data_IF_831818131443
#
_entry.id   IF_831818131443
#
_cell.length_a   1.000
_cell.length_b   1.000
_cell.length_c   1.000
_cell.angle_alpha   90.00
_cell.angle_beta   90.00
_cell.angle_gamma   90.00
#
_symmetry.space_group_name_H-M   'P 1'
#
loop_
_entity.id
_entity.type
_entity.pdbx_description
1 polymer ?
#
# COMPACT_ATOMS: atom_id res chain seq x y z
N UNK A 1 -46.65 25.85 -3.66
CA UNK A 1 -45.80 24.56 -3.76
C UNK A 1 -45.19 24.12 -5.28
N UNK A 2 -44.06 24.47 -5.05
CA UNK A 2 -43.31 23.77 -6.69
C UNK A 2 -42.46 22.99 -5.91
N UNK A 3 -42.62 21.41 -6.39
CA UNK A 3 -41.33 20.65 -5.94
C UNK A 3 -40.57 20.72 -7.24
N UNK A 4 -39.62 21.59 -7.41
CA UNK A 4 -38.51 21.69 -8.22
C UNK A 4 -37.72 19.91 -7.86
N UNK A 5 -38.06 19.18 -8.43
CA UNK A 5 -36.93 17.93 -9.07
C UNK A 5 -35.59 18.73 -8.91
N UNK A 6 -34.25 17.68 -8.68
CA UNK A 6 -33.04 17.96 -8.86
C UNK A 6 -33.02 17.07 -10.25
N UNK A 7 -32.18 17.65 -11.35
CA UNK A 7 -31.73 16.79 -12.09
C UNK A 7 -31.43 15.61 -11.91
N UNK A 8 -31.66 14.44 -12.41
CA UNK A 8 -31.14 12.48 -12.03
C UNK A 8 -30.28 12.43 -12.79
N UNK A 9 -29.10 11.90 -12.40
CA UNK A 9 -27.56 11.67 -12.99
C UNK A 9 -26.71 12.72 -12.88
N UNK A 10 -26.31 11.88 -11.32
CA UNK A 10 -25.02 13.19 -10.97
C UNK A 10 -23.84 12.01 -11.25
N UNK A 11 -23.30 12.70 -12.38
CA UNK A 11 -21.40 12.34 -12.13
C UNK A 11 -20.89 13.56 -10.95
N UNK A 12 -20.42 12.27 -9.36
CA UNK A 12 -19.85 13.43 -8.83
C UNK A 12 -18.47 13.80 -9.06
N UNK A 13 -17.48 14.58 -9.71
CA UNK A 13 -16.47 15.12 -10.03
C UNK A 13 -16.44 15.15 -8.17
N UNK A 14 -15.83 14.50 -8.04
CA UNK A 14 -14.96 14.53 -6.09
C UNK A 14 -13.24 15.51 -6.72
N UNK A 15 -13.17 16.73 -7.40
CA UNK A 15 -12.19 17.13 -7.62
C UNK A 15 -12.06 17.18 -5.61
N UNK A 16 -10.77 16.22 -5.62
CA UNK A 16 -10.23 16.52 -4.28
C UNK A 16 -8.93 17.37 -4.36
N UNK A 17 -9.67 18.54 -4.45
CA UNK A 17 -8.40 20.16 -3.68
C UNK A 17 -9.07 20.67 -2.25
N UNK A 18 -8.27 20.09 -1.80
CA UNK A 18 -8.50 20.73 0.03
C UNK A 18 -7.29 21.73 0.21
N UNK A 19 -8.01 22.89 0.50
CA UNK A 19 -7.28 24.06 0.60
C UNK A 19 -6.60 24.16 2.17
N UNK A 20 -5.50 24.89 2.13
CA UNK A 20 -4.93 24.90 4.04
C UNK A 20 -6.01 25.78 4.32
N UNK A 21 -5.73 25.60 5.83
CA UNK A 21 -6.83 25.41 7.10
C UNK A 21 -7.45 27.07 7.07
N UNK A 22 -7.24 27.77 6.37
CA UNK A 22 -7.28 29.00 6.10
C UNK A 22 -8.10 29.58 4.83
N UNK A 23 -7.91 28.48 3.57
CA UNK A 23 -9.24 28.95 2.57
C UNK A 23 -8.10 30.03 1.84
N UNK A 24 -7.22 30.00 1.38
CA UNK A 24 -6.13 31.00 0.56
C UNK A 24 -5.95 30.45 -0.43
N UNK A 25 -6.30 30.63 -1.39
CA UNK A 25 -5.65 29.97 -2.93
C UNK A 25 -4.92 31.13 -3.35
N UNK A 26 -3.28 31.68 -2.88
CA UNK A 26 -1.83 32.38 -3.49
C UNK A 26 -0.60 31.46 -3.03
N UNK A 27 0.04 31.48 -4.32
CA UNK A 27 1.36 31.61 -4.40
C UNK A 27 2.36 30.46 -3.63
N UNK A 28 3.01 29.79 -4.96
CA UNK A 28 3.83 28.91 -4.51
C UNK A 28 5.29 29.98 -4.30
N UNK A 29 5.81 29.47 -2.76
CA UNK A 29 7.07 30.54 -2.61
C UNK A 29 8.10 28.91 -2.70
N UNK A 30 9.10 29.10 -3.64
CA UNK A 30 10.59 28.42 -3.56
C UNK A 30 10.90 28.71 -2.47
N UNK A 31 11.31 27.64 -1.38
CA UNK A 31 12.08 27.63 -0.34
C UNK A 31 13.65 26.86 -0.68
N UNK A 32 14.37 27.62 -0.82
CA UNK A 32 15.76 26.98 -1.07
C UNK A 32 16.25 26.09 0.33
N UNK A 33 16.34 25.23 0.17
CA UNK A 33 16.85 24.12 1.27
C UNK A 33 18.03 24.78 2.43
N UNK A 34 17.94 25.26 3.40
CA UNK A 34 19.18 25.66 4.55
C UNK A 34 18.86 24.00 5.18
N UNK A 35 19.47 23.40 5.51
CA UNK A 35 19.45 22.43 6.16
C UNK A 35 20.12 22.58 7.51
N UNK A 36 19.14 22.74 8.58
CA UNK A 36 19.32 22.54 10.02
C UNK A 36 18.27 23.69 10.82
N UNK A 37 17.43 22.30 10.86
CA UNK A 37 16.42 23.04 12.51
C UNK A 37 15.21 21.37 13.04
N UNK A 38 16.19 20.48 13.57
CA UNK A 38 14.94 19.87 14.14
C UNK A 38 14.75 20.60 15.18
N UNK A 39 13.33 21.40 14.92
CA UNK A 39 12.43 21.82 16.27
C UNK A 39 11.42 20.89 16.80
N UNK A 40 11.44 20.51 18.08
CA UNK A 40 10.56 19.38 18.49
C UNK A 40 9.31 20.26 18.29
N UNK A 41 8.03 19.69 17.46
CA UNK A 41 7.23 19.50 17.39
C UNK A 41 6.24 18.42 18.31
N UNK A 42 6.58 18.80 19.50
CA UNK A 42 5.62 17.79 20.30
C UNK A 42 4.62 18.16 20.55
N UNK A 43 3.66 17.52 19.64
CA UNK A 43 2.03 17.34 19.93
C UNK A 43 1.30 15.99 20.46
N UNK A 44 1.78 15.46 21.38
CA UNK A 44 0.76 14.45 21.86
C UNK A 44 -0.60 13.82 21.08
N UNK A 45 -0.11 12.85 20.40
CA UNK A 45 -1.70 12.72 19.24
C UNK A 45 -2.84 11.63 20.58
N UNK A 46 -3.35 12.37 20.78
CA UNK A 46 -4.11 12.00 21.60
C UNK A 46 -5.80 11.76 20.93
N UNK A 47 -6.41 10.97 21.14
CA UNK A 47 -7.87 10.60 20.96
C UNK A 47 -8.45 11.55 19.67
N UNK A 48 -8.59 12.61 20.43
CA UNK A 48 -9.28 14.31 20.58
C UNK A 48 -8.09 15.39 19.48
N UNK A 49 -7.33 14.55 19.27
CA UNK A 49 -6.65 15.20 17.83
C UNK A 49 -6.33 14.21 16.63
N UNK A 50 -7.42 13.27 16.48
CA UNK A 50 -7.01 12.78 14.91
C UNK A 50 -7.74 13.82 13.99
N UNK A 51 -6.77 13.79 12.98
CA UNK A 51 -6.79 14.51 12.08
C UNK A 51 -8.69 14.33 11.32
N UNK A 52 -9.04 15.41 11.30
CA UNK A 52 -10.53 15.66 10.80
C UNK A 52 -10.52 15.23 9.32
N UNK A 53 -9.26 15.24 8.69
CA UNK A 53 -9.30 15.47 6.76
C UNK A 53 -9.28 13.60 6.35
N UNK A 54 -9.93 12.90 7.53
CA UNK A 54 -10.36 11.66 6.73
C UNK A 54 -11.37 11.38 6.87
N UNK A 55 -12.41 10.05 5.96
CA UNK A 55 -13.73 9.17 6.39
C UNK A 55 -13.69 8.97 7.83
N UNK A 56 -15.28 9.00 8.82
CA UNK A 56 -15.18 8.90 9.53
C UNK A 56 -15.00 7.18 9.96
N UNK A 57 -14.97 6.55 9.28
CA UNK A 57 -14.28 5.47 9.45
C UNK A 57 -13.17 5.18 9.66
N UNK A 58 -12.22 5.74 9.19
CA UNK A 58 -10.42 5.68 8.64
C UNK A 58 -10.54 6.49 10.53
N UNK A 59 -11.65 7.48 10.88
CA UNK A 59 -11.16 7.92 11.96
C UNK A 59 -11.50 7.32 13.61
N UNK A 60 -12.71 6.67 13.08
CA UNK A 60 -12.90 5.38 14.08
C UNK A 60 -11.94 4.38 14.53
N UNK A 61 -11.02 3.52 13.47
CA UNK A 61 -9.78 2.67 13.58
C UNK A 61 -8.78 3.49 13.82
N UNK A 62 -8.48 4.74 13.68
CA UNK A 62 -7.36 5.26 14.26
C UNK A 62 -7.44 5.84 15.61
N UNK A 63 -8.59 5.96 16.11
CA UNK A 63 -8.95 6.13 17.57
C UNK A 63 -9.00 4.85 18.39
N UNK A 64 -9.81 3.73 17.96
CA UNK A 64 -9.33 2.49 18.46
C UNK A 64 -8.14 2.17 18.34
N UNK A 65 -7.00 2.10 17.45
CA UNK A 65 -5.70 2.11 18.06
C UNK A 65 -4.97 2.93 18.93
N UNK A 66 -5.44 3.75 19.00
CA UNK A 66 -4.85 5.10 19.58
C UNK A 66 -5.41 4.96 20.85
N UNK A 67 -6.45 4.24 21.13
CA UNK A 67 -6.95 4.13 22.37
C UNK A 67 -6.15 2.83 22.84
N UNK A 68 -5.58 1.85 22.18
CA UNK A 68 -5.04 0.40 22.58
C UNK A 68 -3.55 0.63 22.88
N UNK A 69 -2.75 1.20 22.29
CA UNK A 69 -1.48 1.15 21.73
C UNK A 69 -1.05 2.33 22.72
N UNK A 70 -0.64 2.64 23.51
CA UNK A 70 -0.35 4.09 24.50
C UNK A 70 0.93 4.97 24.01
N UNK A 71 1.74 4.30 22.95
CA UNK A 71 2.85 4.95 22.76
C UNK A 71 2.46 5.38 20.97
N UNK A 72 2.15 6.28 20.97
CA UNK A 72 1.60 6.86 19.31
C UNK A 72 2.80 7.97 19.00
N UNK A 73 2.89 7.69 17.82
CA UNK A 73 3.99 8.53 17.02
C UNK A 73 3.41 9.38 16.05
N UNK A 74 3.26 10.32 15.55
CA UNK A 74 2.63 11.20 14.47
C UNK A 74 4.06 11.83 13.34
N UNK A 75 3.87 11.30 11.79
CA UNK A 75 4.76 12.15 11.02
C UNK A 75 4.25 13.02 9.72
N UNK A 76 3.88 14.09 9.85
CA UNK A 76 3.27 15.27 9.34
C UNK A 76 4.20 14.91 7.56
N UNK A 77 3.15 15.86 6.84
CA UNK A 77 3.95 15.55 5.40
C UNK A 77 5.50 17.21 5.28
N UNK A 78 5.31 17.60 5.58
CA UNK A 78 6.46 18.18 6.33
C UNK A 78 7.71 17.03 6.56
N UNK A 79 7.57 16.74 7.16
CA UNK A 79 8.70 16.01 7.66
C UNK A 79 9.44 14.48 6.68
N UNK A 80 8.35 14.57 5.22
CA UNK A 80 8.63 13.59 4.37
C UNK A 80 9.55 14.20 3.32
N UNK A 81 10.03 13.06 2.80
CA UNK A 81 11.20 13.89 1.47
C UNK A 81 10.22 14.08 0.70
N UNK A 82 10.23 15.63 0.01
CA UNK A 82 9.21 16.21 -1.23
C UNK A 82 8.13 15.69 -0.74
N UNK A 83 7.33 15.95 0.61
CA UNK A 83 6.29 15.95 1.21
C UNK A 83 5.24 14.31 0.73
N UNK A 84 6.02 13.31 0.41
CA UNK A 84 5.85 12.23 -0.26
C UNK A 84 6.42 10.52 0.62
N UNK A 85 7.71 10.84 1.23
CA UNK A 85 8.02 9.62 0.76
C UNK A 85 9.11 9.89 2.59
N UNK A 86 8.52 8.51 3.18
CA UNK A 86 8.89 8.14 4.27
C UNK A 86 10.65 8.34 4.60
N UNK A 87 11.49 8.90 5.39
CA UNK A 87 12.74 8.71 5.38
C UNK A 87 13.44 7.68 6.54
N UNK A 88 13.95 6.48 5.72
CA UNK A 88 14.73 5.80 6.60
C UNK A 88 14.89 6.42 8.22
N UNK A 89 16.08 7.38 7.86
CA UNK A 89 16.44 7.91 9.45
C UNK A 89 15.59 8.18 9.91
N UNK A 90 14.43 8.86 9.83
CA UNK A 90 13.26 9.28 11.02
C UNK A 90 12.65 8.21 11.95
N UNK A 91 12.30 7.10 10.59
CA UNK A 91 11.72 5.70 11.41
C UNK A 91 12.75 5.01 11.99
N UNK A 92 13.72 5.16 11.37
CA UNK A 92 15.06 4.44 12.72
C UNK A 92 15.09 5.56 14.17
N UNK A 93 14.68 6.92 13.61
CA UNK A 93 15.17 7.21 15.10
C UNK A 93 14.36 7.59 15.76
N UNK A 94 12.71 7.13 15.08
CA UNK A 94 11.67 6.73 16.09
C UNK A 94 11.46 5.64 16.78
N UNK A 95 12.03 4.32 16.28
CA UNK A 95 12.12 3.13 16.62
C UNK A 95 13.04 3.11 18.48
N UNK A 96 14.76 3.73 17.61
CA UNK A 96 15.86 3.76 18.60
C UNK A 96 14.83 4.77 20.07
N UNK A 97 14.12 6.04 19.72
CA UNK A 97 13.74 6.35 20.88
C UNK A 97 12.27 5.78 21.49
N UNK A 98 12.41 5.36 21.35
CA UNK A 98 10.90 4.55 21.95
C UNK A 98 11.20 2.79 22.64
N UNK A 99 12.48 2.06 21.72
CA UNK A 99 12.61 0.91 22.32
C UNK A 99 11.55 -0.26 22.16
N UNK A 100 10.74 -0.10 21.32
CA UNK A 100 9.56 -0.84 21.36
C UNK A 100 9.71 -2.12 20.74
N UNK A 101 9.58 -3.15 21.19
CA UNK A 101 9.64 -4.00 20.53
C UNK A 101 8.61 -4.61 18.85
N UNK A 102 7.65 -4.03 18.68
CA UNK A 102 7.09 -4.00 17.62
C UNK A 102 6.63 -2.68 17.16
N UNK A 103 6.29 -2.25 16.07
CA UNK A 103 6.06 -0.79 15.24
C UNK A 103 4.68 -1.27 14.51
N UNK A 104 3.80 -0.57 14.68
CA UNK A 104 2.41 -0.35 13.97
C UNK A 104 2.87 0.67 12.63
N UNK A 105 3.14 0.38 11.81
CA UNK A 105 3.49 2.29 10.55
C UNK A 105 2.08 1.91 9.57
N UNK A 106 0.85 3.15 10.26
CA UNK A 106 0.17 3.44 9.37
C UNK A 106 0.60 4.62 8.99
N UNK A 107 0.35 3.84 7.33
CA UNK A 107 0.42 5.01 6.28
C UNK A 107 -0.17 4.93 4.86
N UNK A 108 -0.55 5.94 4.06
CA UNK A 108 -1.38 5.85 2.52
C UNK A 108 -0.60 4.75 1.35
N UNK A 109 -0.84 4.03 0.67
CA UNK A 109 -0.06 4.04 -0.42
C UNK A 109 0.61 4.78 -0.89
N UNK A 110 2.06 4.40 -1.96
CA UNK A 110 2.60 5.23 -2.56
C UNK A 110 4.04 6.18 -1.43
N UNK A 111 3.95 6.25 -0.37
CA UNK A 111 4.88 6.70 0.56
C UNK A 111 5.70 6.31 0.84
N UNK A 112 6.35 4.82 -0.09
CA UNK A 112 7.91 4.57 0.40
C UNK A 112 7.80 3.36 1.57
N UNK A 113 6.86 3.39 2.35
CA UNK A 113 7.17 2.34 3.66
C UNK A 113 8.14 1.00 3.04
N UNK A 114 7.62 0.37 2.31
CA UNK A 114 8.63 -1.46 1.66
C UNK A 114 10.15 -0.50 1.63
N UNK A 115 10.09 0.55 0.96
CA UNK A 115 11.37 1.21 0.81
C UNK A 115 12.11 1.86 1.92
N UNK A 116 11.68 2.32 2.61
CA UNK A 116 11.77 2.68 4.30
C UNK A 116 12.28 1.51 5.03
N UNK A 117 11.78 0.42 5.44
CA UNK A 117 12.00 -0.78 5.56
C UNK A 117 12.51 -1.65 5.01
N UNK A 118 13.33 -1.41 3.75
CA UNK A 118 14.67 -2.15 3.18
C UNK A 118 15.64 -1.42 3.62
N UNK A 119 15.54 -0.35 3.94
CA UNK A 119 17.23 0.32 3.93
C UNK A 119 16.93 0.39 5.16
N UNK A 120 15.98 0.68 6.66
CA UNK A 120 16.15 0.23 7.75
C UNK A 120 16.51 -0.91 7.97
N UNK A 121 16.73 -2.03 7.51
CA UNK A 121 16.65 -3.61 7.33
C UNK A 121 18.86 -3.81 7.07
N UNK A 122 18.51 -3.17 5.68
CA UNK A 122 19.83 -3.14 5.25
C UNK A 122 20.76 -2.49 6.14
N UNK A 123 20.91 -0.95 6.76
CA UNK A 123 21.22 -0.21 7.58
C UNK A 123 21.81 -0.42 8.88
N UNK A 124 20.37 -0.91 9.63
CA UNK A 124 20.17 -1.08 10.82
C UNK A 124 20.13 -2.02 11.44
N UNK A 125 19.95 -3.56 10.72
CA UNK A 125 19.89 -5.07 11.53
C UNK A 125 20.92 -5.59 10.73
N UNK A 126 21.83 -5.14 9.86
CA UNK A 126 23.24 -5.61 9.58
C UNK A 126 23.01 -6.71 8.67
N UNK A 127 21.86 -5.83 7.38
CA UNK A 127 21.50 -6.57 6.37
C UNK A 127 20.37 -7.92 6.70
N UNK A 128 20.54 -8.41 7.87
CA UNK A 128 19.18 -9.43 8.30
C UNK A 128 18.08 -8.94 8.37
N UNK A 129 17.20 -9.99 8.03
CA UNK A 129 15.54 -9.66 8.30
C UNK A 129 14.75 -10.50 7.73
N UNK A 130 13.72 -10.50 7.71
CA UNK A 130 12.47 -11.50 7.14
C UNK A 130 11.25 -10.72 6.84
N UNK A 131 10.88 -10.30 5.38
CA UNK A 131 9.46 -9.56 4.58
C UNK A 131 8.27 -10.92 4.61
N UNK A 132 7.17 -10.47 5.46
CA UNK A 132 5.92 -11.53 5.41
C UNK A 132 4.84 -10.68 4.52
N UNK A 133 4.56 -11.04 3.40
CA UNK A 133 3.18 -10.61 2.90
C UNK A 133 2.05 -11.93 2.66
N UNK A 134 0.81 -11.69 2.33
CA UNK A 134 -0.29 -12.75 2.33
C UNK A 134 0.23 -13.08 1.19
N UNK A 135 0.34 -12.77 0.03
CA UNK A 135 -0.03 -13.04 -1.59
C UNK A 135 1.85 -13.42 -2.08
N UNK A 136 1.92 -14.94 -3.16
CA UNK A 136 3.22 -15.17 -3.67
C UNK A 136 3.41 -13.86 -4.22
N UNK A 137 2.65 -13.50 -5.17
CA UNK A 137 2.98 -12.65 -6.09
C UNK A 137 3.78 -11.31 -5.83
N UNK A 138 3.18 -11.10 -4.56
CA UNK A 138 3.72 -9.55 -3.79
C UNK A 138 4.92 -9.98 -3.27
N UNK A 139 5.19 -10.98 -2.66
CA UNK A 139 6.36 -11.60 -1.93
C UNK A 139 7.79 -11.47 -2.97
N UNK A 140 7.22 -11.84 -4.03
CA UNK A 140 8.30 -11.87 -5.04
C UNK A 140 8.66 -10.11 -5.54
N UNK A 141 8.01 -9.45 -5.36
CA UNK A 141 8.58 -7.51 -5.36
C UNK A 141 8.53 -7.33 -4.02
N UNK A 142 8.22 -7.61 -2.75
CA UNK A 142 9.24 -7.27 -1.99
C UNK A 142 10.36 -7.93 -1.62
N UNK A 143 10.23 -9.09 -2.15
CA UNK A 143 12.09 -9.71 -2.07
C UNK A 143 12.85 -8.89 -2.89
N UNK A 144 12.46 -7.68 -4.28
CA UNK A 144 13.04 -7.19 -5.10
C UNK A 144 13.96 -6.17 -4.24
N UNK A 145 12.87 -5.95 -3.20
CA UNK A 145 12.44 -4.56 -2.66
C UNK A 145 13.31 -4.68 -1.57
N UNK A 146 13.60 -5.73 -0.89
CA UNK A 146 14.36 -5.84 0.73
C UNK A 146 15.81 -6.52 -0.01
N UNK A 147 16.24 -6.74 -1.75
CA UNK A 147 17.07 -7.42 -2.09
C UNK A 147 17.69 -8.70 -1.25
N UNK A 148 16.44 -9.81 -0.93
CA UNK A 148 16.27 -10.40 -0.19
C UNK A 148 15.96 -11.91 -1.10
N UNK A 149 16.55 -13.41 -0.75
CA UNK A 149 15.92 -14.49 -1.17
C UNK A 149 14.19 -14.39 -1.30
N UNK A 150 14.05 -15.03 -2.24
CA UNK A 150 12.83 -15.84 -2.02
C UNK A 150 12.34 -17.54 -1.62
N UNK A 151 12.16 -17.40 -0.30
CA UNK A 151 12.03 -18.94 0.33
C UNK A 151 11.50 -19.95 -0.73
N UNK A 152 10.18 -19.70 -1.55
CA UNK A 152 10.37 -21.14 -2.41
C UNK A 152 11.24 -21.37 -3.09
N UNK A 153 12.24 -20.01 -3.88
CA UNK A 153 12.55 -20.92 -4.53
C UNK A 153 14.28 -21.34 -3.95
N UNK A 154 14.35 -20.82 -2.68
CA UNK A 154 15.63 -21.02 -1.36
C UNK A 154 15.21 -22.72 -1.38
N UNK A 155 13.94 -23.06 -0.72
CA UNK A 155 13.49 -24.20 -0.58
C UNK A 155 13.81 -25.59 -1.09
N UNK A 156 13.79 -25.41 -2.35
CA UNK A 156 13.53 -25.83 -3.80
C UNK A 156 15.38 -26.43 -4.17
N UNK A 157 16.06 -25.43 -3.93
CA UNK A 157 17.58 -25.45 -4.67
C UNK A 157 18.92 -25.73 -3.63
N UNK A 158 18.58 -25.80 -2.67
CA UNK A 158 19.73 -26.05 -1.26
C UNK A 158 20.51 -24.45 -1.28
N UNK A 159 21.43 -24.79 -0.99
CA UNK A 159 22.60 -23.05 -0.43
C UNK A 159 22.82 -23.12 0.58
N UNK A 160 23.73 -21.74 0.88
CA UNK A 160 24.38 -20.94 1.67
C UNK A 160 23.04 -20.50 2.75
N UNK A 161 23.43 -20.29 3.97
CA UNK A 161 22.69 -19.03 4.81
C UNK A 161 22.34 -17.66 4.13
N UNK A 162 21.11 -17.64 4.37
CA UNK A 162 20.62 -16.00 3.64
C UNK A 162 20.13 -15.01 4.87
N UNK A 163 20.58 -13.98 4.53
CA UNK A 163 20.61 -13.17 6.16
C UNK A 163 19.23 -12.44 5.48
N UNK A 164 18.53 -12.52 4.65
CA UNK A 164 17.09 -11.58 4.42
C UNK A 164 16.01 -12.77 3.29
N UNK A 165 15.31 -13.05 3.95
CA UNK A 165 14.53 -14.04 3.33
C UNK A 165 13.04 -13.40 2.95
N UNK A 166 12.63 -13.10 1.41
CA UNK A 166 10.47 -13.17 1.53
C UNK A 166 9.91 -14.02 1.74
N UNK A 167 8.89 -13.84 2.60
CA UNK A 167 7.83 -15.44 2.24
C UNK A 167 6.51 -15.16 2.70
N UNK A 168 5.77 -15.66 2.28
CA UNK A 168 4.34 -15.67 2.93
C UNK A 168 4.03 -15.87 4.41
N UNK A 169 2.88 -15.48 4.60
CA UNK A 169 2.50 -16.16 6.30
C UNK A 169 2.19 -17.76 5.98
N UNK A 170 1.79 -18.52 5.37
CA UNK A 170 1.34 -19.64 5.28
C UNK A 170 2.62 -20.55 5.28
N UNK A 171 4.09 -19.98 4.51
CA UNK A 171 5.15 -21.07 4.46
C UNK A 171 5.89 -20.45 6.15
N UNK A 172 5.70 -19.81 6.57
CA UNK A 172 6.41 -19.12 7.81
C UNK A 172 7.16 -20.24 8.95
N UNK A 173 5.75 -21.45 9.63
CA UNK A 173 5.81 -22.87 10.17
C UNK A 173 6.74 -23.18 9.15
N UNK A 174 7.09 -23.74 8.04
CA UNK A 174 7.94 -24.84 7.52
C UNK A 174 9.05 -23.92 7.51
N UNK A 175 9.40 -22.63 7.25
CA UNK A 175 10.67 -21.60 6.76
C UNK A 175 11.47 -21.90 8.18
N UNK A 176 10.76 -21.24 9.37
CA UNK A 176 11.35 -21.84 10.77
C UNK A 176 11.75 -23.20 11.00
N UNK A 177 11.81 -24.00 10.60
CA UNK A 177 12.37 -25.31 10.50
C UNK A 177 13.33 -25.36 10.01
N UNK A 178 14.35 -24.39 8.93
CA UNK A 178 14.81 -24.73 7.57
C UNK A 178 15.97 -23.70 8.37
N UNK A 179 17.57 -24.20 8.72
CA UNK A 179 18.03 -23.45 9.48
C UNK A 179 18.56 -22.41 8.87
N UNK A 180 18.77 -22.09 7.29
CA UNK A 180 19.17 -21.51 6.89
C UNK A 180 18.24 -20.44 6.08
N UNK A 181 17.41 -20.36 6.26
CA UNK A 181 16.53 -19.29 6.15
C UNK A 181 15.64 -19.02 7.86
N UNK A 182 16.00 -19.53 8.66
CA UNK A 182 15.72 -19.05 9.71
C UNK A 182 16.80 -18.20 10.68
N UNK A 183 18.04 -18.43 9.65
CA UNK A 183 19.14 -17.28 10.45
C UNK A 183 18.77 -15.75 10.18
N UNK A 184 17.68 -15.54 8.99
CA UNK A 184 17.50 -14.24 8.70
C UNK A 184 16.42 -13.49 10.04
N UNK A 185 15.91 -14.40 11.01
CA UNK A 185 15.29 -13.54 12.07
C UNK A 185 16.37 -13.40 13.34
N UNK A 186 17.65 -13.98 13.43
CA UNK A 186 18.20 -13.83 14.64
C UNK A 186 18.67 -12.42 14.83
N UNK A 187 17.95 -11.63 15.76
CA UNK A 187 18.34 -10.14 16.01
C UNK A 187 18.34 -9.20 14.32
N UNK A 188 17.63 -9.78 13.68
CA UNK A 188 16.68 -8.90 12.35
C UNK A 188 15.56 -8.76 12.07
N UNK A 189 15.43 -7.78 11.48
CA UNK A 189 14.05 -6.84 11.25
C UNK A 189 13.16 -7.78 10.65
N UNK A 190 11.98 -8.10 11.46
CA UNK A 190 10.33 -9.04 10.90
C UNK A 190 9.70 -7.56 10.38
N UNK A 191 9.73 -7.86 9.26
CA UNK A 191 8.43 -6.75 8.50
C UNK A 191 7.20 -7.78 8.07
N UNK A 192 6.17 -7.25 8.34
CA UNK A 192 4.97 -7.59 8.01
C UNK A 192 3.88 -7.03 7.41
N UNK A 193 4.53 -7.03 5.60
CA UNK A 193 3.77 -6.05 5.12
C UNK A 193 2.45 -6.36 4.94
N UNK A 194 1.65 -5.54 3.99
CA UNK A 194 0.09 -5.47 4.02
C UNK A 194 -0.50 -6.63 5.62
N UNK A 195 -0.37 -5.84 6.62
CA UNK A 195 0.09 -6.66 7.57
C UNK A 195 -1.81 -6.80 8.59
N UNK A 196 -2.41 -6.40 8.01
CA UNK A 196 -4.30 -6.14 8.48
C UNK A 196 -4.51 -7.49 7.31
N UNK A 197 -4.02 -7.64 6.00
CA UNK A 197 -4.80 -8.67 4.99
C UNK A 197 -3.57 -10.26 5.82
N UNK A 198 -2.80 -9.86 6.39
CA UNK A 198 -2.10 -11.08 6.69
C UNK A 198 -3.10 -11.38 8.01
N UNK A 199 -3.42 -10.86 9.25
CA UNK A 199 -4.35 -11.22 10.00
C UNK A 199 -5.74 -11.39 9.51
N UNK A 200 -6.50 -10.95 8.59
CA UNK A 200 -8.02 -11.46 8.06
C UNK A 200 -7.23 -12.83 7.25
N UNK A 201 -6.48 -13.13 6.72
CA UNK A 201 -6.16 -14.42 6.40
C UNK A 201 -6.23 -15.58 7.26
N UNK A 202 -5.41 -15.30 8.52
CA UNK A 202 -5.81 -15.72 10.08
C UNK A 202 -6.75 -16.08 10.65
N UNK A 203 -7.44 -15.01 10.37
CA UNK A 203 -8.97 -15.17 11.58
C UNK A 203 -9.75 -15.88 10.82
N UNK A 204 -9.62 -16.08 9.12
CA UNK A 204 -10.69 -16.15 8.23
C UNK A 204 -10.69 -17.74 7.54
N UNK A 205 -9.91 -18.41 8.57
CA UNK A 205 -9.50 -19.78 8.20
C UNK A 205 -9.27 -20.42 7.09
N UNK A 206 -8.48 -19.43 5.90
CA UNK A 206 -7.68 -19.60 5.03
C UNK A 206 -6.12 -20.42 5.25
N UNK A 207 -5.83 -19.90 6.18
CA UNK A 207 -4.84 -20.84 6.77
C UNK A 207 -5.14 -22.05 7.14
N UNK A 208 -4.80 -23.08 6.61
CA UNK A 208 -5.09 -24.81 7.09
C UNK A 208 -4.46 -24.82 8.36
N UNK A 209 -3.45 -24.10 9.27
CA UNK A 209 -3.55 -24.66 10.67
C UNK A 209 -3.07 -22.87 11.35
N UNK A 210 -3.94 -22.54 11.74
CA UNK A 210 -3.91 -21.08 12.63
C UNK A 210 -3.14 -21.14 13.65
N UNK A 211 -3.40 -21.97 14.58
CA UNK A 211 -2.55 -22.35 16.02
C UNK A 211 -1.07 -22.16 15.83
N UNK A 212 -0.60 -23.44 14.68
CA UNK A 212 1.08 -23.40 14.26
C UNK A 212 1.33 -22.48 13.51
N UNK A 213 0.67 -21.31 12.74
CA UNK A 213 0.95 -20.16 11.80
C UNK A 213 1.21 -19.23 13.24
N UNK A 214 -0.03 -18.94 14.19
CA UNK A 214 0.43 -17.81 15.31
C UNK A 214 1.43 -18.39 16.53
N UNK A 215 1.65 -19.18 16.48
CA UNK A 215 2.96 -20.14 17.25
C UNK A 215 4.13 -20.14 16.78
N UNK A 216 4.31 -19.81 15.53
CA UNK A 216 5.75 -19.54 14.18
C UNK A 216 5.62 -17.93 14.17
N UNK A 217 4.50 -17.12 14.41
CA UNK A 217 4.77 -16.15 14.12
C UNK A 217 5.34 -15.65 16.18
N UNK A 218 4.67 -15.76 16.41
CA UNK A 218 5.57 -15.86 18.52
C UNK A 218 6.78 -16.17 18.00
N UNK A 219 7.14 -17.38 17.25
CA UNK A 219 8.82 -17.62 17.82
C UNK A 219 9.40 -16.80 16.35
N UNK A 220 9.02 -16.56 15.68
CA UNK A 220 9.51 -15.24 14.72
C UNK A 220 9.55 -14.02 14.98
N UNK A 221 9.00 -13.56 15.70
CA UNK A 221 8.84 -12.14 17.23
C UNK A 221 10.20 -12.48 18.33
N UNK A 222 9.95 -13.69 18.81
CA UNK A 222 10.79 -13.57 19.65
C UNK A 222 12.69 -13.74 18.99
N UNK A 223 12.57 -14.17 17.90
CA UNK A 223 14.05 -14.35 17.31
C UNK A 223 14.29 -12.86 16.79
N UNK A 224 13.31 -12.51 16.31
CA UNK A 224 14.11 -11.00 15.39
C UNK A 224 14.75 -9.91 16.37
N UNK A 225 15.22 -8.89 16.53
CA UNK A 225 15.44 -7.44 17.11
C UNK A 225 14.38 -7.12 17.41
N UNK A 226 13.51 -6.35 15.93
CA UNK A 226 12.64 -5.36 15.88
C UNK A 226 11.27 -6.44 15.00
N UNK A 227 9.88 -5.94 15.01
CA UNK A 227 8.85 -6.17 14.92
C UNK A 227 8.14 -5.06 13.93
N UNK A 228 8.25 -4.67 12.63
CA UNK A 228 7.38 -3.76 12.01
C UNK A 228 6.42 -4.43 11.24
N UNK A 229 5.00 -3.47 11.54
CA UNK A 229 2.95 -3.79 10.44
C UNK A 229 3.59 -3.08 9.67
N UNK A 230 3.51 -3.45 8.88
CA UNK A 230 3.12 -1.40 7.21
C UNK A 230 1.79 -1.87 7.02
N UNK A 231 0.98 -0.96 7.13
CA UNK A 231 -0.26 -1.44 6.03
C UNK A 231 -0.69 0.14 5.86
N UNK A 232 -1.74 0.26 5.22
CA UNK A 232 -2.32 2.04 4.62
C UNK A 232 -3.49 1.63 5.49
N UNK A 233 -3.86 0.89 6.05
CA UNK A 233 -5.64 0.50 6.61
C UNK A 233 -5.66 -0.22 7.71
N UNK A 234 -4.15 -0.08 8.38
CA UNK A 234 -3.87 -0.71 9.91
C UNK A 234 -5.33 -0.87 10.72
N UNK A 235 -5.64 -1.68 11.33
CA UNK A 235 -6.40 -1.56 12.57
C UNK A 235 -6.19 -2.72 13.61
N UNK A 236 -7.15 -2.96 14.36
CA UNK A 236 -7.09 -3.56 15.94
C UNK A 236 -6.96 -4.90 15.40
N UNK A 237 -6.73 -5.87 14.39
CA UNK A 237 -6.58 -7.14 13.62
C UNK A 237 -5.20 -7.27 13.47
N UNK A 238 -4.40 -6.46 13.32
CA UNK A 238 -2.65 -6.23 13.25
C UNK A 238 -2.12 -6.44 14.79
N UNK A 239 -3.32 -5.67 15.70
CA UNK A 239 -2.84 -5.59 17.22
C UNK A 239 -2.62 -6.46 17.57
N UNK A 240 -4.37 -7.47 17.30
CA UNK A 240 -4.47 -8.54 18.26
C UNK A 240 -4.23 -10.17 17.41
N UNK A 241 -3.55 -10.20 16.63
CA UNK A 241 -2.43 -10.70 16.10
C UNK A 241 -1.04 -10.46 16.68
N UNK A 242 -0.54 -9.63 16.86
CA UNK A 242 0.71 -9.65 17.84
C UNK A 242 1.01 -9.69 19.50
N UNK A 243 -0.97 -9.25 19.62
CA UNK A 243 -1.33 -10.22 21.08
C UNK A 243 -1.20 -11.48 21.05
N UNK A 244 -1.76 -12.13 20.60
CA UNK A 244 -1.50 -13.68 19.61
C UNK A 244 -0.38 -14.59 19.85
N UNK A 245 0.80 -13.28 18.81
CA UNK A 245 2.10 -13.39 18.76
C UNK A 245 2.94 -13.61 20.21
N UNK A 246 2.12 -12.50 21.51
CA UNK A 246 3.00 -12.61 22.74
C UNK A 246 3.30 -11.51 22.94
N UNK A 247 3.24 -10.30 22.02
CA UNK A 247 3.53 -8.90 22.22
C UNK A 247 2.70 -8.20 22.96
N UNK A 248 2.96 -7.68 24.34
CA UNK A 248 1.96 -7.00 25.11
C UNK A 248 1.85 -5.65 24.20
N UNK A 249 0.91 -4.32 24.57
CA UNK A 249 0.48 -3.61 24.42
C UNK A 249 1.37 -2.20 24.63
N UNK A 250 2.14 -2.18 25.61
CA UNK A 250 3.28 -1.13 26.11
C UNK A 250 4.07 -1.71 25.06
N UNK A 251 4.87 -2.71 24.92
CA UNK A 251 5.66 -3.28 23.91
C UNK A 251 5.65 -2.91 22.44
N UNK A 252 4.58 -2.03 22.26
CA UNK A 252 4.00 -1.51 20.65
C UNK A 252 4.33 0.08 20.60
N UNK A 253 4.62 0.17 19.46
CA UNK A 253 4.58 1.91 19.35
C UNK A 253 3.57 1.94 17.79
N UNK A 254 2.67 2.45 17.98
CA UNK A 254 1.87 3.30 16.75
C UNK A 254 2.66 4.40 16.12
N UNK A 255 2.95 4.21 14.76
CA UNK A 255 3.23 5.31 13.93
C UNK A 255 2.40 5.24 12.73
N UNK A 256 1.84 6.84 13.23
CA UNK A 256 1.06 7.27 11.89
C UNK A 256 1.75 8.51 11.35
N UNK A 257 1.58 7.86 9.88
CA UNK A 257 2.03 8.94 8.76
C UNK A 257 0.61 9.64 7.97
N UNK A 258 0.65 10.90 7.94
CA UNK A 258 -0.76 11.74 7.54
C UNK A 258 -0.19 12.11 6.03
N UNK A 259 -0.45 11.36 5.44
CA UNK A 259 -0.42 11.93 3.65
C UNK A 259 -2.10 11.45 2.74
N UNK A 260 -2.45 12.30 2.15
CA UNK A 260 -3.82 11.69 1.65
C UNK A 260 -3.33 10.53 0.70
N UNK A 261 -4.38 9.62 0.70
CA UNK A 261 -3.37 8.09 -0.24
C UNK A 261 -4.14 8.49 -1.92
N UNK A 262 -4.45 9.69 -2.20
CA UNK A 262 -4.85 10.47 -3.79
C UNK A 262 -4.52 11.83 -4.13
N UNK A 263 -3.68 12.56 -2.86
CA UNK A 263 -3.13 13.87 -3.55
C UNK A 263 -2.64 13.60 -4.65
N UNK A 264 -3.14 14.49 -5.54
CA UNK A 264 -2.87 14.48 -7.29
C UNK A 264 -3.67 13.77 -8.10
N UNK A 265 -4.48 12.73 -7.47
CA UNK A 265 -5.10 11.78 -8.74
C UNK A 265 -6.61 12.52 -8.19
N UNK A 266 -7.43 12.76 -10.09
CA UNK A 266 -8.49 12.54 -9.86
C UNK A 266 -8.97 11.24 -10.63
N UNK A 267 -10.04 10.85 -9.57
CA UNK A 267 -10.34 9.53 -9.05
C UNK A 267 -12.19 9.96 -9.60
N UNK A 268 -12.71 9.04 -10.76
CA UNK A 268 -13.78 8.94 -10.78
C UNK A 268 -14.69 7.55 -10.41
N UNK A 269 -15.43 7.49 -9.87
CA UNK A 269 -16.34 6.70 -9.20
C UNK A 269 -17.92 6.18 -10.24
N UNK A 270 -17.39 5.32 -10.57
CA UNK A 270 -19.07 4.56 -11.71
C UNK A 270 -19.62 3.53 -10.29
N UNK A 271 -21.02 3.95 -10.14
CA UNK A 271 -21.50 3.02 -9.72
C UNK A 271 -22.65 2.60 -10.84
N UNK A 272 -23.31 1.34 -10.88
CA UNK A 272 -23.95 0.75 -11.82
C UNK A 272 -25.32 1.16 -11.80
N UNK A 273 -26.09 1.69 -13.10
CA UNK A 273 -27.47 1.86 -12.94
C UNK A 273 -28.41 1.01 -13.60
N UNK A 274 -28.81 0.10 -12.92
CA UNK A 274 -29.50 -1.41 -13.47
C UNK A 274 -30.73 -0.85 -13.86
N UNK A 275 -31.32 -1.19 -15.40
CA UNK A 275 -33.10 -1.28 -15.68
C UNK A 275 -33.54 -2.38 -14.59
N UNK A 276 -34.73 -2.41 -14.72
CA UNK A 276 -35.64 -3.35 -13.92
C UNK A 276 -35.41 -4.90 -14.84
N UNK A 277 -34.53 -4.88 -15.75
CA UNK A 277 -34.48 -6.03 -16.59
C UNK A 277 -32.86 -6.56 -16.31
N UNK A 278 -32.26 -5.71 -15.46
CA UNK A 278 -30.73 -6.22 -14.75
C UNK A 278 -29.53 -5.36 -15.87
N UNK A 279 -30.12 -4.85 -16.88
CA UNK A 279 -28.94 -4.25 -17.57
C UNK A 279 -28.56 -2.88 -17.39
N UNK A 280 -27.47 -2.75 -17.56
CA UNK A 280 -26.68 -1.39 -17.76
C UNK A 280 -27.12 -0.03 -17.92
N UNK A 281 -27.17 0.77 -17.72
CA UNK A 281 -27.90 2.13 -18.53
C UNK A 281 -26.72 2.85 -18.57
N UNK A 282 -25.91 2.93 -17.67
CA UNK A 282 -24.41 4.13 -18.10
C UNK A 282 -23.38 2.98 -18.27
N UNK A 283 -23.23 2.21 -18.29
CA UNK A 283 -22.19 1.23 -18.88
C UNK A 283 -21.12 1.87 -20.34
N UNK A 284 -22.12 2.22 -21.16
CA UNK A 284 -21.75 2.67 -22.91
C UNK A 284 -20.77 4.23 -22.54
N UNK A 285 -21.46 5.21 -21.77
CA UNK A 285 -21.59 6.21 -21.70
C UNK A 285 -20.07 6.30 -20.94
N UNK A 286 -19.59 5.51 -19.85
CA UNK A 286 -18.52 5.20 -19.27
C UNK A 286 -17.57 4.91 -19.99
N UNK A 287 -17.64 3.76 -20.99
CA UNK A 287 -16.55 3.39 -21.56
C UNK A 287 -16.31 4.63 -22.59
N UNK A 288 -17.05 5.46 -23.19
CA UNK A 288 -17.29 6.39 -24.50
C UNK A 288 -16.31 7.50 -23.39
N UNK A 289 -16.50 7.66 -22.34
CA UNK A 289 -15.77 8.55 -21.28
C UNK A 289 -14.14 8.25 -21.09
N UNK A 290 -14.20 6.96 -20.72
CA UNK A 290 -12.89 6.54 -20.86
C UNK A 290 -11.93 6.69 -22.21
N UNK A 291 -12.49 6.32 -23.55
CA UNK A 291 -12.13 6.14 -24.82
C UNK A 291 -11.77 8.00 -24.98
N UNK A 292 -12.61 8.44 -24.59
CA UNK A 292 -12.35 9.91 -25.12
C UNK A 292 -10.87 10.80 -23.85
N UNK A 293 -11.10 10.23 -22.65
CA UNK A 293 -9.80 10.58 -22.45
C UNK A 293 -8.69 10.55 -23.02
N UNK A 294 -8.18 8.91 -22.99
CA UNK A 294 -7.37 8.68 -24.00
C UNK A 294 -7.44 8.79 -25.53
N UNK A 295 -8.10 9.61 -25.81
CA UNK A 295 -8.19 10.48 -27.20
C UNK A 295 -7.52 11.52 -27.39
N UNK A 296 -7.51 12.20 -25.73
CA UNK A 296 -7.23 13.45 -25.92
C UNK A 296 -5.57 13.10 -24.99
N UNK A 297 -4.64 11.88 -25.32
CA UNK A 297 -3.75 11.66 -25.39
C UNK A 297 -3.57 11.49 -23.50
N UNK A 298 -4.89 11.64 -22.79
CA UNK A 298 -4.04 11.08 -21.27
C UNK A 298 -4.27 9.69 -20.86
N UNK A 299 -3.38 9.34 -20.32
CA UNK A 299 -3.11 7.88 -19.57
C UNK A 299 -4.13 7.76 -18.17
N UNK A 300 -4.37 6.56 -18.33
CA UNK A 300 -5.80 6.10 -17.93
C UNK A 300 -5.45 4.82 -17.10
N UNK A 301 -5.74 4.25 -15.97
CA UNK A 301 -6.02 3.35 -14.93
C UNK A 301 -7.68 3.36 -14.74
N UNK A 302 -8.12 2.34 -15.44
CA UNK A 302 -9.02 1.61 -14.81
C UNK A 302 -9.34 0.25 -14.02
N UNK A 303 -10.15 0.46 -12.56
CA UNK A 303 -9.70 -0.73 -11.33
C UNK A 303 -11.92 -1.35 -11.68
N UNK A 304 -11.61 -2.55 -11.72
CA UNK A 304 -12.99 -3.34 -11.86
C UNK A 304 -13.00 -4.44 -10.88
N UNK A 305 -14.17 -4.90 -10.74
CA UNK A 305 -14.27 -5.72 -9.88
C UNK A 305 -15.19 -6.85 -11.24
N UNK A 306 -15.36 -6.37 -12.30
CA UNK A 306 -15.72 -7.01 -13.55
C UNK A 306 -14.72 -7.06 -14.28
N UNK A 307 -14.40 -8.70 -14.24
CA UNK A 307 -13.61 -8.70 -15.71
C UNK A 307 -14.14 -8.65 -16.91
N UNK A 308 -15.94 -8.98 -17.34
CA UNK A 308 -16.04 -8.73 -18.53
C UNK A 308 -16.27 -7.55 -18.99
N UNK A 309 -16.56 -5.75 -18.16
CA UNK A 309 -16.17 -4.66 -18.26
C UNK A 309 -14.78 -4.95 -18.48
N UNK A 310 -13.62 -4.81 -18.01
CA UNK A 310 -12.41 -4.49 -18.64
C UNK A 310 -11.82 -5.21 -20.25
N UNK A 311 -12.25 -6.20 -19.98
CA UNK A 311 -12.20 -7.19 -21.45
C UNK A 311 -13.07 -5.91 -22.62
N UNK A 312 -14.52 -5.54 -22.26
CA UNK A 312 -15.25 -5.66 -23.26
C UNK A 312 -14.58 -3.91 -23.53
N UNK A 313 -13.93 -3.34 -23.00
CA UNK A 313 -13.06 -1.69 -22.65
C UNK A 313 -12.14 -2.03 -23.63
N UNK A 314 -10.98 -3.26 -23.35
CA UNK A 314 -10.26 -3.72 -24.17
C UNK A 314 -10.37 -3.36 -25.42
N UNK A 315 -11.24 -4.44 -25.53
CA UNK A 315 -12.15 -4.66 -27.50
C UNK A 315 -12.06 -3.20 -27.74
N UNK A 316 -13.00 -2.25 -27.22
CA UNK A 316 -13.58 -0.96 -27.46
C UNK A 316 -11.96 -0.13 -27.80
N UNK A 317 -11.25 -0.36 -26.76
CA UNK A 317 -10.23 0.69 -26.67
C UNK A 317 -9.01 -0.05 -28.36
N UNK A 318 -9.31 -1.05 -28.29
CA UNK A 318 -8.68 -1.37 -29.53
C UNK A 318 -9.08 -1.10 -30.93
N UNK A 319 -10.57 -0.93 -30.89
CA UNK A 319 -11.58 -0.93 -32.22
C UNK A 319 -11.28 1.18 -32.41
N UNK A 320 -10.61 1.26 -31.34
CA UNK A 320 -10.65 3.22 -31.61
C UNK A 320 -8.74 3.28 -31.55
N UNK A 321 -8.09 2.17 -31.39
CA UNK A 321 -6.47 2.29 -32.51
C UNK A 321 -5.71 2.35 -31.15
N UNK A 322 -6.18 2.20 -29.99
CA UNK A 322 -5.36 2.57 -28.45
C UNK A 322 -4.21 1.03 -28.46
N UNK A 323 -3.25 1.47 -29.19
CA UNK A 323 -2.43 0.27 -29.28
C UNK A 323 -1.98 -0.27 -28.05
N UNK A 324 -1.29 0.93 -26.87
CA UNK A 324 -0.21 0.60 -25.90
C UNK A 324 -1.46 0.73 -24.82
N UNK A 325 -1.95 -0.41 -24.48
CA UNK A 325 -2.75 -1.18 -23.62
C UNK A 325 -2.72 -2.59 -22.97
N UNK A 326 -3.07 -2.49 -22.11
CA UNK A 326 -2.99 -3.96 -20.91
C UNK A 326 -3.67 -4.05 -19.89
N UNK A 327 -4.02 -5.30 -20.06
CA UNK A 327 -5.32 -6.28 -19.19
C UNK A 327 -4.76 -7.25 -17.97
N UNK A 328 -4.99 -6.71 -16.75
CA UNK A 328 -4.84 -7.81 -15.72
C UNK A 328 -5.86 -7.99 -14.90
N UNK A 329 -6.13 -9.28 -14.88
CA UNK A 329 -7.36 -9.93 -14.26
C UNK A 329 -6.92 -11.44 -14.09
N UNK A 330 -7.79 -11.80 -12.54
CA UNK A 330 -7.10 -13.17 -12.10
C UNK A 330 -7.05 -14.16 -12.95
N UNK A 331 -7.28 -14.38 -14.61
CA UNK A 331 -7.11 -14.97 -15.40
C UNK A 331 -6.02 -15.16 -16.21
N UNK A 332 -5.44 -13.53 -15.85
CA UNK A 332 -4.54 -13.32 -17.20
C UNK A 332 -2.69 -14.28 -16.69
N UNK A 333 -2.21 -14.90 -17.41
CA UNK A 333 -1.22 -15.60 -17.63
C UNK A 333 0.27 -15.08 -16.35
N UNK A 334 1.03 -15.59 -15.78
CA UNK A 334 1.76 -15.47 -15.09
C UNK A 334 2.55 -14.47 -15.88
N UNK A 335 2.89 -14.61 -16.75
CA UNK A 335 4.04 -13.78 -17.46
C UNK A 335 3.51 -12.36 -18.22
N UNK A 336 2.17 -12.37 -18.26
CA UNK A 336 1.52 -11.04 -19.17
C UNK A 336 1.61 -10.31 -17.05
N UNK A 337 1.28 -10.94 -15.85
CA UNK A 337 1.22 -9.94 -14.62
C UNK A 337 2.67 -9.45 -14.22
N UNK A 338 3.76 -10.26 -14.44
CA UNK A 338 5.06 -10.08 -14.11
C UNK A 338 5.80 -9.19 -14.98
N UNK A 339 5.30 -9.05 -16.30
CA UNK A 339 5.76 -8.04 -17.32
C UNK A 339 5.13 -6.44 -16.77
N UNK A 340 3.99 -6.16 -15.32
CA UNK A 340 3.64 -5.09 -15.35
C UNK A 340 4.62 -4.86 -14.39
N UNK A 341 5.50 -3.76 -14.54
CA UNK A 341 6.46 -3.53 -13.45
C UNK A 341 6.43 -1.91 -13.18
N UNK A 342 6.71 -0.82 -12.58
CA UNK A 342 6.99 0.41 -12.55
C UNK A 342 7.98 0.52 -13.97
N UNK A 343 8.25 0.28 -14.14
CA UNK A 343 9.75 0.71 -15.37
C UNK A 343 8.85 0.30 -16.75
N UNK A 344 7.78 -0.14 -16.73
CA UNK A 344 6.90 -0.86 -18.46
C UNK A 344 5.60 -0.18 -17.83
N UNK A 345 4.97 0.31 -16.65
CA UNK A 345 4.06 0.90 -16.45
C UNK A 345 3.75 2.08 -17.15
N UNK A 346 5.15 2.88 -17.73
CA UNK A 346 4.64 4.22 -18.07
C UNK A 346 4.60 4.29 -19.53
N UNK A 347 4.81 2.78 -20.09
CA UNK A 347 4.62 2.49 -21.89
C UNK A 347 2.90 2.29 -22.35
N UNK A 348 2.13 2.10 -21.12
CA UNK A 348 1.15 1.86 -21.51
C UNK A 348 0.27 3.15 -21.08
N UNK A 349 -0.85 3.38 -22.61
CA UNK A 349 -1.61 4.53 -22.22
C UNK A 349 -3.26 3.93 -21.53
N UNK A 350 -3.55 2.81 -21.27
CA UNK A 350 -4.63 2.30 -20.82
C UNK A 350 -3.87 0.95 -20.01
N UNK A 351 -4.61 1.36 -18.44
CA UNK A 351 -4.04 0.19 -17.93
C UNK A 351 -5.48 -0.40 -16.76
N UNK A 352 -5.53 -1.85 -17.23
CA UNK A 352 -7.22 -2.11 -16.64
C UNK A 352 -6.64 -3.67 -15.62
N UNK A 353 -7.27 -3.05 -14.37
CA UNK A 353 -6.79 -4.03 -13.81
C UNK A 353 -8.15 -4.74 -12.63
N UNK A 354 -8.48 -6.06 -12.32
CA UNK A 354 -9.12 -6.19 -11.51
C UNK A 354 -8.61 -6.58 -9.76
N UNK A 355 -9.46 -6.00 -8.62
CA UNK A 355 -9.00 -5.51 -7.52
C UNK A 355 -7.83 -6.70 -6.61
N UNK A 356 -8.13 -7.66 -6.92
CA UNK A 356 -7.64 -8.80 -6.92
C UNK A 356 -6.13 -8.49 -7.13
N UNK A 357 -5.56 -8.25 -8.23
CA UNK A 357 -4.37 -7.47 -8.53
C UNK A 357 -3.68 -6.00 -8.46
N UNK A 358 -4.39 -5.35 -8.05
CA UNK A 358 -4.27 -3.98 -8.13
C UNK A 358 -3.77 -3.79 -6.19
N UNK A 359 -4.01 -4.56 -5.70
CA UNK A 359 -3.01 -4.61 -3.93
C UNK A 359 -2.10 -4.88 -3.93
N UNK A 360 -0.53 -4.07 -3.95
CA UNK A 360 0.46 -4.61 -3.98
C UNK A 360 1.10 -4.17 -5.35
N UNK A 361 0.47 -2.98 -6.36
CA UNK A 361 1.28 -2.94 -7.78
C UNK A 361 1.98 -1.41 -7.40
N UNK A 362 3.08 -1.30 -6.59
CA UNK A 362 3.25 -0.06 -6.89
C UNK A 362 3.52 0.86 -8.18
N UNK A 363 2.77 1.95 -8.31
CA UNK A 363 3.07 2.43 -10.09
C UNK A 363 4.01 3.75 -9.83
N UNK A 364 4.33 3.54 -8.43
CA UNK A 364 5.42 5.12 -8.25
C UNK A 364 7.03 4.74 -8.49
N UNK A 365 7.40 4.87 -9.18
CA UNK A 365 9.22 4.60 -10.12
C UNK A 365 9.93 5.92 -8.79
N UNK A 366 10.53 4.90 -8.19
CA UNK A 366 12.25 5.86 -7.55
C UNK A 366 13.41 5.56 -8.53
N UNK A 367 14.29 6.68 -8.59
CA UNK A 367 16.03 6.48 -8.45
C UNK A 367 16.87 6.42 -7.27
N UNK A 368 17.62 5.71 -7.22
CA UNK A 368 18.72 6.62 -6.04
C UNK A 368 19.42 7.29 -6.73
N UNK A 369 19.99 8.26 -6.12
CA UNK A 369 21.02 9.50 -6.70
C UNK A 369 22.24 8.74 -5.89
N UNK A 370 23.54 9.21 -6.43
CA UNK A 370 24.79 8.76 -5.90
C UNK A 370 25.01 9.39 -4.48
N UNK A 371 23.84 9.83 -3.83
CA UNK A 371 24.49 10.67 -2.53
C UNK A 371 23.45 9.37 -1.66
N UNK A 372 23.09 8.15 -2.14
CA UNK A 372 22.22 7.44 -1.48
C UNK A 372 20.57 7.76 -1.52
N UNK A 373 20.06 9.20 -1.79
CA UNK A 373 18.79 9.46 -1.63
C UNK A 373 17.76 9.05 -2.63
N UNK A 374 16.46 8.32 -2.06
CA UNK A 374 15.97 7.97 -3.36
C UNK A 374 14.21 9.15 -3.32
N UNK A 375 14.80 9.29 -4.31
CA UNK A 375 13.56 10.49 -5.41
C UNK A 375 12.91 10.02 -6.07
N UNK A 376 11.35 10.46 -6.47
CA UNK A 376 10.72 9.91 -7.82
C UNK A 376 11.47 10.47 -8.68
N UNK A 377 11.31 9.64 -9.67
CA UNK A 377 11.81 9.51 -11.17
C UNK A 377 10.93 11.11 -11.56
N UNK A 378 11.89 11.54 -11.76
CA UNK A 378 11.12 13.16 -12.37
C UNK A 378 10.98 12.91 -13.81
N UNK A 379 10.83 12.45 -14.84
CA UNK A 379 10.45 11.68 -15.67
C UNK A 379 9.22 10.92 -15.98
N UNK A 380 8.48 10.46 -14.56
CA UNK A 380 8.29 9.12 -14.98
C UNK A 380 6.34 9.80 -15.31
N UNK A 381 5.63 8.67 -16.15
CA UNK A 381 4.85 9.32 -17.06
C UNK A 381 3.32 8.61 -16.07
N UNK A 382 2.89 9.16 -14.80
CA UNK A 382 1.63 8.77 -14.02
C UNK A 382 0.45 8.87 -14.89
N UNK A 383 -0.52 8.36 -14.43
CA UNK A 383 -1.89 8.13 -14.49
C UNK A 383 -2.61 9.85 -14.32
N UNK A 384 -2.86 9.96 -15.58
CA UNK A 384 -3.82 11.40 -15.64
C UNK A 384 -5.44 10.92 -15.12
N UNK A 385 -6.09 10.15 -15.33
CA UNK A 385 -7.02 9.57 -14.78
C UNK A 385 -6.72 8.47 -13.89
N UNK A 386 -7.75 7.94 -13.21
CA UNK A 386 -8.13 6.90 -11.90
C UNK A 386 -9.79 7.04 -12.22
N UNK A 387 -9.90 5.99 -13.05
CA UNK A 387 -11.39 4.89 -12.93
C UNK A 387 -11.66 3.95 -12.09
N UNK A 388 -12.40 3.57 -10.90
CA UNK A 388 -12.85 2.99 -10.20
C UNK A 388 -14.40 2.06 -10.01
N UNK A 389 -15.01 0.82 -10.71
CA UNK A 389 -15.98 0.27 -11.51
C UNK A 389 -16.45 -0.11 -10.21
N UNK A 390 -17.51 0.10 -9.84
CA UNK A 390 -18.26 -0.93 -8.60
C UNK A 390 -19.48 -2.00 -9.18
N UNK A 391 -19.16 -2.66 -10.29
CA UNK A 391 -19.68 -3.12 -10.76
C UNK A 391 -19.70 -4.31 -9.72
N UNK A 392 -21.07 -5.44 -9.47
CA UNK A 392 -21.36 -6.26 -8.47
C UNK A 392 -20.50 -7.82 -9.29
N UNK A 393 -19.76 -8.59 -8.93
CA UNK A 393 -18.98 -9.29 -9.66
C UNK A 393 -20.18 -10.80 -10.42
N UNK A 394 -21.32 -10.53 -10.20
CA UNK A 394 -21.96 -11.47 -10.73
C UNK A 394 -22.34 -11.57 -12.19
N UNK A 395 -21.48 -10.66 -13.14
CA UNK A 395 -21.92 -10.85 -14.50
C UNK A 395 -20.34 -12.02 -14.99
#
# INVERSE_FOLDING_TARGET
MNNLEAPKGVLRPQIITECDSLGNTSSVKTYTNGVNRLDNHNTDYTIVNVSRNCSTVKIAAIRQLVSTVGNVEHISPSDLIDGKYLPAPLLQSLMTKHQKKAVLLRGGLGIGKSTALAALMAEFYKGKGVAICHRIGLTRQLCKTFDADYYQTMKREGGLMSDRVGTTIHSLPEMLRIERASNAFSNGLLVIDESNSVAAEIITDVVKNEALTIQSIGKAVKQAGAVVCADAHLDLSTVKLLQAAGIKPDDMLLIIVDKPELEGYTVKIWEDEKDQKGKSLTKPAFINQILSDLLKGLKVIVTSLSATFLEELDREAGKKGIQKRVLITSKSPQSVREQMTAESYQDYDLVMLSPAMSTGISFDRTITLESGAVIPCPHYRHADRCYVILSNAQD
#
